data_IF_408564072156
#
_entry.id   IF_408564072156
#
_cell.length_a   1.000
_cell.length_b   1.000
_cell.length_c   1.000
_cell.angle_alpha   90.00
_cell.angle_beta   90.00
_cell.angle_gamma   90.00
#
_symmetry.space_group_name_H-M   'P 1'
#
loop_
_entity.id
_entity.type
_entity.pdbx_description
1 polymer ?
#
# COMPACT_ATOMS: atom_id res chain seq x y z
N UNK A 1 -28.19 -23.22 -13.70
CA UNK A 1 -27.09 -22.65 -12.67
C UNK A 1 -25.93 -22.93 -12.55
N UNK A 2 -25.78 -24.13 -12.77
CA UNK A 2 -24.47 -24.95 -11.97
C UNK A 2 -23.69 -24.07 -13.25
N UNK A 3 -24.17 -24.08 -14.61
CA UNK A 3 -22.89 -23.39 -15.92
C UNK A 3 -22.87 -22.09 -15.68
N UNK A 4 -23.43 -21.49 -15.02
CA UNK A 4 -23.47 -20.19 -15.28
C UNK A 4 -22.39 -19.94 -13.87
N UNK A 5 -22.32 -20.10 -12.51
CA UNK A 5 -21.70 -20.05 -11.84
C UNK A 5 -19.78 -20.39 -12.57
N UNK A 6 -20.26 -21.48 -12.92
CA UNK A 6 -18.77 -22.30 -13.87
C UNK A 6 -18.26 -21.09 -14.59
N UNK A 7 -19.29 -19.81 -15.57
CA UNK A 7 -18.46 -19.56 -16.30
C UNK A 7 -18.31 -18.52 -15.51
N UNK A 8 -18.84 -17.90 -14.59
CA UNK A 8 -18.29 -16.93 -13.84
C UNK A 8 -16.90 -16.90 -13.25
N UNK A 9 -16.90 -17.94 -12.62
CA UNK A 9 -15.76 -18.79 -12.32
C UNK A 9 -14.39 -18.71 -13.47
N UNK A 10 -14.30 -19.40 -14.07
CA UNK A 10 -13.50 -19.13 -15.43
C UNK A 10 -13.21 -17.50 -15.73
N UNK A 11 -13.91 -16.87 -16.11
CA UNK A 11 -14.21 -15.87 -16.62
C UNK A 11 -13.01 -14.68 -15.38
N UNK A 12 -13.16 -14.92 -14.42
CA UNK A 12 -13.04 -14.65 -12.70
C UNK A 12 -11.02 -14.64 -13.29
N UNK A 13 -11.16 -15.80 -13.08
CA UNK A 13 -9.78 -16.40 -13.79
C UNK A 13 -8.56 -15.94 -14.49
N UNK A 14 -9.81 -15.41 -16.28
CA UNK A 14 -9.21 -15.12 -17.10
C UNK A 14 -8.91 -13.50 -16.88
N UNK A 15 -9.64 -12.62 -15.81
CA UNK A 15 -9.85 -11.57 -15.80
C UNK A 15 -8.54 -11.74 -14.78
N UNK A 16 -8.14 -12.53 -13.53
CA UNK A 16 -6.89 -12.25 -12.99
C UNK A 16 -5.61 -12.54 -13.31
N UNK A 17 -5.69 -13.53 -14.65
CA UNK A 17 -4.26 -13.59 -15.04
C UNK A 17 -3.97 -12.32 -15.52
N UNK A 18 -5.49 -11.65 -16.66
CA UNK A 18 -4.71 -10.21 -17.40
C UNK A 18 -4.24 -9.66 -16.23
N UNK A 19 -4.78 -8.94 -15.50
CA UNK A 19 -3.89 -8.28 -14.43
C UNK A 19 -2.78 -8.82 -14.25
N UNK A 20 -2.49 -9.94 -13.87
CA UNK A 20 -0.78 -9.92 -13.57
C UNK A 20 -0.33 -9.78 -14.68
N UNK A 21 -0.69 -9.87 -15.66
CA UNK A 21 0.24 -9.09 -16.66
C UNK A 21 -0.15 -7.73 -16.97
N UNK A 22 -1.03 -7.24 -16.68
CA UNK A 22 -0.63 -5.64 -16.40
C UNK A 22 -0.37 -5.17 -15.37
N UNK A 23 -0.01 -5.76 -14.66
CA UNK A 23 0.81 -5.53 -13.56
C UNK A 23 2.47 -5.28 -13.19
N UNK A 24 3.02 -6.56 -13.83
CA UNK A 24 4.11 -6.58 -14.82
C UNK A 24 4.87 -5.24 -15.90
N UNK A 25 3.69 -5.43 -16.39
CA UNK A 25 4.08 -4.47 -17.36
C UNK A 25 4.06 -3.21 -17.46
N UNK A 26 2.52 -2.44 -16.89
CA UNK A 26 2.31 -0.90 -16.82
C UNK A 26 2.11 -0.99 -15.00
N UNK A 27 2.17 -1.37 -14.10
CA UNK A 27 2.13 -1.10 -12.85
C UNK A 27 3.81 -1.13 -12.39
N UNK A 28 4.64 -1.88 -12.76
CA UNK A 28 5.69 -1.93 -12.17
C UNK A 28 6.37 -0.84 -12.95
N UNK A 29 6.36 0.00 -13.53
CA UNK A 29 6.83 1.55 -14.26
C UNK A 29 6.10 2.48 -13.96
N UNK A 30 4.77 2.44 -12.91
CA UNK A 30 3.71 3.74 -12.78
C UNK A 30 3.87 4.15 -11.61
N UNK A 31 4.82 4.93 -10.91
CA UNK A 31 4.94 5.20 -9.09
C UNK A 31 3.02 6.11 -9.16
N UNK A 32 2.00 5.66 -10.00
CA UNK A 32 0.70 6.75 -9.48
C UNK A 32 0.42 7.17 -7.89
N UNK A 33 -0.05 7.78 -7.65
CA UNK A 33 -0.62 8.07 -6.00
C UNK A 33 -2.25 7.27 -6.06
N UNK A 34 -2.16 6.60 -5.02
CA UNK A 34 -3.60 5.84 -4.75
C UNK A 34 -4.94 6.58 -5.24
N UNK A 35 -5.18 7.66 -4.90
CA UNK A 35 -6.00 8.61 -4.78
C UNK A 35 -6.20 8.62 -6.67
N UNK A 36 -5.82 8.76 -7.60
CA UNK A 36 -5.55 9.24 -8.69
C UNK A 36 -6.21 7.56 -9.23
N UNK A 37 -5.94 6.79 -8.72
CA UNK A 37 -6.28 5.59 -9.50
C UNK A 37 -7.69 5.14 -8.72
N UNK A 38 -8.31 5.53 -7.57
CA UNK A 38 -9.35 5.67 -7.37
C UNK A 38 -10.15 6.20 -8.28
N UNK A 39 -9.86 7.89 -8.63
CA UNK A 39 -10.51 8.53 -8.97
C UNK A 39 -10.87 7.79 -10.72
N UNK A 40 -9.73 7.43 -11.16
CA UNK A 40 -9.97 6.77 -12.79
C UNK A 40 -11.23 6.14 -12.72
N UNK A 41 -10.73 4.98 -11.87
CA UNK A 41 -11.62 3.85 -11.33
C UNK A 41 -13.69 4.43 -11.07
N UNK A 42 -13.92 5.49 -10.41
CA UNK A 42 -14.84 6.04 -10.44
C UNK A 42 -15.52 6.58 -11.12
N UNK A 43 -14.78 7.28 -11.85
CA UNK A 43 -14.45 8.08 -13.39
C UNK A 43 -15.53 7.03 -14.59
N UNK A 44 -14.93 5.82 -14.18
CA UNK A 44 -15.47 4.76 -15.28
C UNK A 44 -16.42 4.07 -14.84
N UNK A 45 -16.65 4.27 -13.66
CA UNK A 45 -18.03 2.94 -13.03
C UNK A 45 -19.08 4.17 -12.55
N UNK A 46 -18.84 5.22 -12.45
CA UNK A 46 -20.37 5.94 -12.08
C UNK A 46 -21.08 6.22 -13.14
N UNK A 47 -20.61 6.28 -14.68
CA UNK A 47 -21.65 6.79 -15.63
C UNK A 47 -21.61 5.19 -15.99
N UNK A 48 -21.17 4.49 -16.26
CA UNK A 48 -21.61 2.78 -16.15
C UNK A 48 -22.74 2.24 -15.28
N UNK A 49 -23.33 3.01 -14.45
CA UNK A 49 -24.74 2.83 -14.05
C UNK A 49 -25.82 3.74 -14.65
N UNK A 50 -25.30 4.73 -15.30
CA UNK A 50 -26.51 5.30 -15.63
C UNK A 50 -26.52 5.29 -16.96
N UNK A 51 -25.63 4.78 -17.47
CA UNK A 51 -25.73 4.41 -19.22
C UNK A 51 -26.28 3.22 -19.25
N UNK A 52 -27.25 2.77 -20.08
CA UNK A 52 -27.98 1.65 -20.17
C UNK A 52 -27.24 0.73 -21.55
N UNK A 53 -26.51 0.65 -21.87
CA UNK A 53 -25.77 0.40 -23.23
C UNK A 53 -26.48 -1.02 -23.85
N UNK A 54 -27.38 -1.29 -25.10
CA UNK A 54 -27.37 -2.37 -25.33
C UNK A 54 -26.68 -3.60 -25.77
N UNK A 55 -25.00 -2.91 -26.63
CA UNK A 55 -24.10 -3.58 -26.98
C UNK A 55 -23.78 -4.83 -26.08
N UNK A 56 -23.92 -6.25 -25.82
CA UNK A 56 -23.14 -6.71 -25.26
C UNK A 56 -21.60 -6.79 -24.98
N UNK A 57 -20.82 -6.46 -26.07
CA UNK A 57 -19.79 -6.64 -26.07
C UNK A 57 -19.25 -5.13 -25.36
N UNK A 58 -19.80 -4.10 -24.76
CA UNK A 58 -19.24 -2.56 -24.56
C UNK A 58 -19.17 -3.05 -22.86
N UNK A 59 -20.55 -3.50 -22.94
CA UNK A 59 -20.38 -4.04 -21.30
C UNK A 59 -19.81 -4.89 -20.68
N UNK A 60 -19.32 -5.87 -21.63
CA UNK A 60 -18.41 -6.73 -20.95
C UNK A 60 -17.22 -5.89 -20.93
N UNK A 61 -16.40 -5.48 -21.80
CA UNK A 61 -15.40 -4.63 -22.21
C UNK A 61 -15.14 -3.82 -20.83
N UNK A 62 -16.61 -3.26 -20.35
CA UNK A 62 -16.42 -1.70 -19.19
C UNK A 62 -16.37 -2.62 -17.71
N UNK A 63 -17.39 -3.93 -18.00
CA UNK A 63 -17.12 -4.55 -16.68
C UNK A 63 -16.08 -4.94 -16.44
N UNK A 64 -15.15 -5.54 -17.19
CA UNK A 64 -13.99 -6.03 -17.22
C UNK A 64 -12.86 -5.23 -17.04
N UNK A 65 -12.65 -3.70 -17.99
CA UNK A 65 -11.74 -2.44 -17.30
C UNK A 65 -12.25 -2.12 -15.88
N UNK A 66 -13.23 -2.09 -15.43
CA UNK A 66 -13.97 -1.75 -13.65
C UNK A 66 -13.47 -2.58 -13.08
N UNK A 67 -13.62 -3.83 -13.14
CA UNK A 67 -12.89 -4.80 -12.47
C UNK A 67 -11.76 -4.63 -12.45
N UNK A 68 -10.64 -4.56 -13.28
CA UNK A 68 -9.14 -3.97 -13.36
C UNK A 68 -8.80 -3.12 -12.77
N UNK A 69 -9.63 -2.47 -12.90
CA UNK A 69 -9.09 -0.84 -12.00
C UNK A 69 -9.44 -1.26 -10.65
N UNK A 70 -10.84 -1.51 -10.39
CA UNK A 70 -10.76 -1.64 -8.60
C UNK A 70 -9.80 -3.15 -8.27
N UNK A 71 -9.42 -3.70 -8.61
CA UNK A 71 -8.71 -4.71 -8.06
C UNK A 71 -7.31 -4.14 -8.24
N UNK A 72 -6.75 -3.18 -9.24
CA UNK A 72 -5.41 -2.42 -9.26
C UNK A 72 -5.50 -1.45 -8.11
N UNK A 73 -6.61 -0.54 -7.81
CA UNK A 73 -6.46 0.05 -6.57
C UNK A 73 -6.55 -0.74 -4.72
N UNK A 74 -7.05 -1.97 -4.98
CA UNK A 74 -7.10 -2.69 -3.94
C UNK A 74 -5.51 -3.30 -3.65
N UNK A 75 -5.03 -3.41 -4.65
CA UNK A 75 -3.49 -4.20 -4.92
C UNK A 75 -2.41 -3.18 -4.01
N UNK A 76 -2.83 -1.68 -4.73
CA UNK A 76 -2.45 -0.71 -3.93
C UNK A 76 -2.13 -0.73 -2.30
N UNK A 77 -3.81 -0.80 -2.11
CA UNK A 77 -4.09 -0.14 -1.10
C UNK A 77 -3.76 -1.47 0.29
N UNK A 78 -3.53 -2.87 -0.21
CA UNK A 78 -2.90 -4.08 0.76
C UNK A 78 -1.47 -3.80 0.57
N UNK A 79 -0.52 -2.94 -0.29
CA UNK A 79 0.86 -2.97 -0.69
C UNK A 79 1.03 -2.03 0.68
N UNK A 80 0.85 -1.04 0.50
CA UNK A 80 0.99 0.33 1.46
C UNK A 80 0.66 -0.73 3.18
N UNK A 81 -0.55 -1.18 3.58
CA UNK A 81 -0.59 -1.76 4.33
C UNK A 81 0.11 -2.24 5.06
N UNK A 82 1.06 -3.68 3.66
CA UNK A 82 2.26 -3.95 4.09
C UNK A 82 3.54 -3.65 4.26
N UNK A 83 3.39 -2.78 3.82
CA UNK A 83 4.92 -1.46 4.12
C UNK A 83 4.61 -1.18 5.43
N UNK A 84 3.68 -0.80 5.92
CA UNK A 84 3.23 -0.37 7.18
C UNK A 84 3.72 -1.29 8.26
N UNK A 85 3.20 -2.35 7.92
CA UNK A 85 3.36 -3.70 8.85
C UNK A 85 4.82 -3.56 8.51
N UNK A 86 6.00 -3.61 7.92
CA UNK A 86 7.38 -3.92 7.73
C UNK A 86 7.47 -2.98 8.53
N UNK A 87 7.66 -1.44 8.42
CA UNK A 87 8.22 -0.71 9.15
C UNK A 87 7.46 -0.42 10.51
N UNK A 88 6.77 -1.02 11.25
CA UNK A 88 6.24 -1.18 12.36
C UNK A 88 7.30 -2.25 13.04
N UNK A 89 7.52 -3.35 12.34
CA UNK A 89 8.59 -4.29 12.92
C UNK A 89 9.67 -4.32 12.53
N UNK A 90 10.39 -3.36 12.56
CA UNK A 90 11.80 -2.53 11.65
C UNK A 90 12.41 -2.01 13.20
N UNK A 91 12.81 -3.19 13.53
CA UNK A 91 13.96 -2.60 15.06
C UNK A 91 14.90 -2.03 14.39
N UNK A 92 14.84 -0.84 14.93
CA UNK A 92 15.69 0.52 14.47
C UNK A 92 16.87 0.19 15.12
N UNK A 93 18.02 -1.35 15.03
CA UNK A 93 18.85 -1.65 15.91
C UNK A 93 20.07 -0.11 16.27
N UNK A 94 19.44 0.82 17.13
CA UNK A 94 20.83 1.59 17.43
C UNK A 94 21.64 1.11 18.31
N UNK A 95 23.05 1.70 18.31
CA UNK A 95 23.56 1.36 18.58
C UNK A 95 23.91 1.88 19.98
N UNK A 96 23.76 0.53 20.85
CA UNK A 96 23.69 1.16 22.81
C UNK A 96 24.32 2.01 23.21
N UNK A 97 23.90 2.75 23.88
CA UNK A 97 25.01 3.85 24.46
C UNK A 97 26.10 2.79 25.50
N UNK A 98 27.27 3.86 25.37
CA UNK A 98 28.73 2.44 25.75
C UNK A 98 28.36 2.57 27.34
N UNK A 99 28.14 1.07 28.00
CA UNK A 99 27.65 1.03 29.44
C UNK A 99 28.36 2.00 30.99
N UNK A 100 29.52 2.97 30.34
CA UNK A 100 30.42 3.08 31.46
C UNK A 100 30.59 4.84 30.96
N UNK A 101 29.67 5.13 30.52
CA UNK A 101 29.77 7.21 29.86
C UNK A 101 29.76 7.72 31.56
N UNK A 102 28.81 7.64 32.07
CA UNK A 102 28.46 8.48 33.78
C UNK A 102 29.31 8.09 34.76
N UNK A 103 30.13 7.29 35.14
CA UNK A 103 30.85 7.35 36.05
C UNK A 103 32.20 8.11 36.54
N UNK A 104 32.07 9.70 35.48
CA UNK A 104 33.56 10.17 36.59
C UNK A 104 33.14 11.90 36.67
N UNK A 105 31.33 11.87 37.02
CA UNK A 105 30.77 13.27 37.11
C UNK A 105 31.08 13.50 38.76
N UNK A 106 31.34 12.55 39.59
CA UNK A 106 31.03 12.53 40.99
C UNK A 106 32.38 13.07 42.14
N UNK A 107 33.26 13.01 41.29
CA UNK A 107 34.93 13.10 41.87
C UNK A 107 34.72 14.89 41.72
N UNK A 108 34.06 15.79 40.96
CA UNK A 108 34.50 17.76 41.21
C UNK A 108 33.73 18.09 41.90
N UNK A 109 32.64 18.10 42.56
CA UNK A 109 31.85 19.02 43.69
C UNK A 109 32.44 19.10 44.95
N UNK A 110 33.42 18.29 45.26
CA UNK A 110 33.87 18.44 46.30
C UNK A 110 35.15 19.83 46.53
N UNK A 111 35.47 20.27 45.90
CA UNK A 111 36.41 20.89 45.65
C UNK A 111 36.15 22.48 45.41
N UNK A 112 34.98 22.53 44.56
CA UNK A 112 34.56 24.43 44.41
C UNK A 112 33.89 24.74 45.97
N UNK A 113 33.75 23.95 47.18
CA UNK A 113 32.95 24.55 47.93
C UNK A 113 34.02 25.06 49.49
N UNK A 114 35.51 24.29 49.10
CA UNK A 114 36.00 24.72 50.32
C UNK A 114 36.74 26.41 49.34
N UNK A 115 36.79 26.43 48.76
CA UNK A 115 37.89 27.89 48.21
C UNK A 115 37.03 29.35 47.93
N UNK A 116 35.78 29.09 48.91
CA UNK A 116 34.88 30.59 49.39
C UNK A 116 34.83 30.95 50.28
N UNK A 117 36.02 30.81 51.65
CA UNK A 117 36.52 30.99 52.84
C UNK A 117 37.98 31.54 53.03
N UNK A 118 38.38 32.58 52.10
CA UNK A 118 39.44 33.58 52.98
C UNK A 118 39.26 34.47 52.57
#
# INVERSE_FOLDING_TARGET
>A
MLFIILYILIFSIVIYMIFNLLKVFVFSKVHINKWIVLAVSLLIVIPSFFIQTRNLLLVILQSSVAAILLLWFYDMLISELREKRKKKNEIKIRPKAKPNRAKNNSSNINNSSKNKRK
#
